data_IF_215231164662
#
_entry.id   IF_215231164662
#
_cell.length_a   1.000
_cell.length_b   1.000
_cell.length_c   1.000
_cell.angle_alpha   90.00
_cell.angle_beta   90.00
_cell.angle_gamma   90.00
#
_symmetry.space_group_name_H-M   'P 1'
#
loop_
_entity.id
_entity.type
_entity.pdbx_description
1 polymer ?
#
# COMPACT_ATOMS: atom_id res chain seq x y z
N UNK A 1 -44.58 -38.13 -20.28
CA UNK A 1 -44.88 -36.88 -20.23
C UNK A 1 -44.46 -36.20 -19.27
N UNK A 2 -42.76 -36.25 -19.23
CA UNK A 2 -42.22 -35.02 -18.13
C UNK A 2 -41.18 -34.44 -18.68
N UNK A 3 -41.41 -32.89 -18.73
CA UNK A 3 -40.14 -32.12 -19.22
C UNK A 3 -39.41 -31.62 -18.07
N UNK A 4 -38.13 -32.22 -18.49
CA UNK A 4 -37.16 -31.15 -17.75
C UNK A 4 -36.49 -30.08 -18.32
N UNK A 5 -36.56 -29.08 -16.89
CA UNK A 5 -36.07 -27.64 -17.20
C UNK A 5 -34.65 -28.06 -16.90
N UNK A 6 -33.80 -27.55 -17.47
CA UNK A 6 -32.70 -27.59 -17.53
C UNK A 6 -32.44 -26.02 -16.88
N UNK A 7 -31.88 -25.98 -15.42
CA UNK A 7 -31.28 -24.58 -14.68
C UNK A 7 -29.77 -24.53 -14.80
N UNK A 8 -29.59 -23.34 -15.64
CA UNK A 8 -27.90 -23.06 -16.11
C UNK A 8 -27.84 -22.25 -14.21
N UNK A 9 -26.94 -23.07 -14.15
CA UNK A 9 -26.28 -22.15 -12.95
C UNK A 9 -25.21 -21.17 -12.99
N UNK A 10 -25.32 -19.82 -12.65
CA UNK A 10 -24.60 -18.75 -12.25
C UNK A 10 -23.79 -19.04 -11.84
N UNK A 11 -22.46 -19.42 -12.13
CA UNK A 11 -21.35 -19.49 -11.32
C UNK A 11 -20.52 -18.25 -10.47
N UNK A 12 -20.55 -17.77 -9.22
CA UNK A 12 -19.97 -16.84 -9.00
C UNK A 12 -18.60 -16.40 -8.62
N UNK A 13 -18.08 -15.44 -9.85
CA UNK A 13 -16.79 -14.57 -9.76
C UNK A 13 -16.63 -13.99 -8.39
N UNK A 14 -16.93 -13.95 -7.54
CA UNK A 14 -16.86 -13.03 -6.19
C UNK A 14 -16.25 -13.96 -5.05
N UNK A 15 -15.61 -15.12 -5.48
CA UNK A 15 -14.71 -15.39 -4.27
C UNK A 15 -13.31 -15.10 -3.71
N UNK A 16 -12.68 -14.22 -4.70
CA UNK A 16 -11.48 -13.99 -4.49
C UNK A 16 -11.36 -13.07 -3.55
N UNK A 17 -12.01 -12.09 -3.66
CA UNK A 17 -11.96 -10.83 -2.35
C UNK A 17 -12.73 -11.23 -1.14
N UNK A 18 -13.61 -11.68 -0.83
CA UNK A 18 -13.94 -12.40 0.75
C UNK A 18 -12.97 -12.92 1.19
N UNK A 19 -12.59 -13.81 0.27
CA UNK A 19 -11.70 -14.91 0.85
C UNK A 19 -9.82 -14.49 1.79
N UNK A 20 -9.63 -13.19 0.76
CA UNK A 20 -8.17 -12.28 1.09
C UNK A 20 -8.48 -11.25 2.54
N UNK A 21 -10.57 -11.15 2.41
CA UNK A 21 -11.10 -10.37 3.57
C UNK A 21 -11.32 -11.25 5.05
N UNK A 22 -11.60 -12.09 4.82
CA UNK A 22 -11.52 -13.08 5.88
C UNK A 22 -10.37 -14.19 5.71
N UNK A 23 -9.22 -13.96 5.14
CA UNK A 23 -7.82 -14.19 5.87
C UNK A 23 -7.08 -13.81 6.58
N UNK A 24 -7.60 -11.72 6.29
CA UNK A 24 -7.16 -10.77 7.17
C UNK A 24 -7.51 -10.86 8.27
N UNK A 25 -9.19 -11.17 8.80
CA UNK A 25 -10.08 -11.10 9.69
C UNK A 25 -9.61 -12.39 10.50
N UNK A 26 -9.37 -13.64 10.33
CA UNK A 26 -8.72 -14.39 10.60
C UNK A 26 -7.24 -13.92 11.30
N UNK A 27 -6.52 -13.28 10.66
CA UNK A 27 -5.29 -13.54 10.82
C UNK A 27 -5.64 -12.20 12.30
N UNK A 28 -6.31 -11.36 12.02
CA UNK A 28 -6.22 -10.49 13.29
C UNK A 28 -6.92 -10.97 14.68
N UNK A 29 -7.58 -11.85 14.35
CA UNK A 29 -8.55 -13.00 15.23
C UNK A 29 -7.14 -14.17 15.88
N UNK A 30 -6.44 -14.29 15.41
CA UNK A 30 -5.36 -14.80 15.45
C UNK A 30 -3.97 -14.16 16.58
N UNK A 31 -3.85 -13.23 16.15
CA UNK A 31 -3.07 -11.95 16.52
C UNK A 31 -3.75 -11.36 18.29
N UNK A 32 -5.17 -11.12 17.76
CA UNK A 32 -5.56 -10.83 18.99
C UNK A 32 -5.65 -11.70 20.34
N UNK A 33 -6.34 -13.18 19.80
CA UNK A 33 -5.82 -14.22 20.94
C UNK A 33 -4.76 -14.50 21.13
N UNK A 34 -3.53 -14.34 20.62
CA UNK A 34 -2.48 -14.54 20.89
C UNK A 34 -1.76 -13.59 21.93
N UNK A 35 -2.13 -12.08 21.92
CA UNK A 35 -1.95 -10.84 22.76
C UNK A 35 -2.73 -11.32 23.71
N UNK A 36 -3.84 -11.67 23.89
CA UNK A 36 -4.70 -11.65 24.83
C UNK A 36 -4.15 -13.27 25.90
N UNK A 37 -3.90 -13.94 25.54
CA UNK A 37 -3.18 -15.43 26.28
C UNK A 37 -1.70 -14.87 26.44
N UNK A 38 -0.87 -13.83 26.03
CA UNK A 38 0.30 -13.67 26.44
C UNK A 38 0.47 -12.48 27.92
N UNK A 39 -1.15 -11.65 27.75
CA UNK A 39 -1.07 -11.05 28.98
C UNK A 39 -1.53 -12.07 30.06
N UNK A 40 -1.75 -13.01 29.90
CA UNK A 40 -2.12 -13.81 31.23
C UNK A 40 -0.38 -14.88 31.71
N UNK A 41 0.22 -14.77 30.34
CA UNK A 41 1.46 -16.07 30.65
C UNK A 41 2.73 -14.78 30.49
N UNK A 42 2.55 -13.93 31.35
CA UNK A 42 3.91 -12.77 30.84
C UNK A 42 4.57 -13.19 31.37
N UNK A 43 5.33 -14.44 32.53
CA UNK A 43 5.73 -14.71 33.70
C UNK A 43 6.66 -16.23 32.98
N UNK A 44 6.16 -16.55 31.89
CA UNK A 44 7.04 -17.97 31.38
C UNK A 44 7.33 -18.49 30.11
N UNK A 45 7.36 -17.34 28.89
CA UNK A 45 7.81 -17.37 27.70
C UNK A 45 9.19 -16.25 27.17
N UNK A 46 10.10 -15.93 27.61
CA UNK A 46 10.81 -15.46 26.88
C UNK A 46 10.44 -15.17 25.37
N UNK A 47 9.91 -14.12 25.03
CA UNK A 47 10.56 -13.14 23.96
C UNK A 47 9.32 -13.06 22.58
N UNK A 48 8.56 -14.37 21.96
CA UNK A 48 7.78 -14.68 21.24
C UNK A 48 6.67 -13.02 20.65
N UNK A 49 6.16 -12.24 21.51
CA UNK A 49 5.36 -11.26 21.30
C UNK A 49 5.84 -10.70 22.73
N UNK A 50 5.99 -9.14 22.41
CA UNK A 50 5.52 -7.97 23.06
C UNK A 50 5.15 -7.24 22.80
N UNK A 51 4.10 -6.62 23.95
CA UNK A 51 2.88 -5.35 23.78
C UNK A 51 4.00 -4.37 24.28
N UNK A 52 4.43 -3.06 23.17
CA UNK A 52 4.42 -2.24 24.38
C UNK A 52 3.58 -1.08 24.09
N UNK A 53 2.80 -0.69 25.37
CA UNK A 53 1.86 0.37 25.51
C UNK A 53 3.00 1.41 25.63
N UNK A 54 2.17 2.79 24.88
CA UNK A 54 2.81 3.61 24.59
C UNK A 54 1.74 5.30 24.57
N UNK A 55 1.11 5.80 24.77
CA UNK A 55 0.46 6.63 24.39
C UNK A 55 1.11 7.91 23.68
N UNK A 56 1.77 7.84 23.87
CA UNK A 56 3.08 9.14 23.18
C UNK A 56 3.54 8.93 22.09
N UNK A 57 3.37 7.62 21.83
CA UNK A 57 3.74 6.66 20.24
C UNK A 57 5.87 7.08 20.37
N UNK A 58 6.53 7.55 21.55
CA UNK A 58 7.92 7.87 21.96
C UNK A 58 8.62 6.55 21.78
N UNK A 59 7.63 5.35 22.98
CA UNK A 59 8.47 4.17 23.10
C UNK A 59 8.14 3.07 21.73
N UNK A 60 7.62 2.94 20.83
CA UNK A 60 7.24 2.77 19.72
C UNK A 60 8.29 3.31 19.01
N UNK A 61 8.15 4.75 18.77
CA UNK A 61 9.40 5.08 17.29
C UNK A 61 10.80 4.45 18.00
N UNK A 62 11.45 4.33 19.52
CA UNK A 62 12.71 4.39 19.81
C UNK A 62 12.76 2.65 19.43
N UNK A 63 11.60 2.39 19.80
CA UNK A 63 11.57 0.39 19.73
C UNK A 63 11.65 0.22 18.11
N UNK A 64 11.34 1.24 16.93
CA UNK A 64 11.32 1.15 15.48
C UNK A 64 12.57 1.46 15.06
N UNK A 65 13.36 2.57 15.73
CA UNK A 65 14.78 3.10 15.52
C UNK A 65 15.52 1.88 15.79
N UNK A 66 15.42 1.14 17.42
CA UNK A 66 16.68 0.54 17.57
C UNK A 66 16.60 -1.15 16.75
N UNK A 67 14.78 -1.20 16.37
CA UNK A 67 15.20 -2.62 15.07
C UNK A 67 15.55 -2.11 13.78
N UNK A 68 15.33 -1.12 13.48
CA UNK A 68 16.36 -0.75 11.97
C UNK A 68 17.44 -0.48 12.06
N UNK A 69 18.30 -0.14 13.17
CA UNK A 69 19.73 -0.27 13.46
C UNK A 69 20.16 -1.78 13.69
N UNK A 70 18.95 -2.95 13.98
CA UNK A 70 19.82 -4.33 14.32
C UNK A 70 19.56 -4.80 12.78
N UNK A 71 18.79 -4.10 11.23
CA UNK A 71 18.77 -4.92 10.41
C UNK A 71 20.46 -5.01 9.53
N UNK A 72 20.40 -6.04 8.75
CA UNK A 72 21.84 -6.84 7.90
C UNK A 72 21.39 -7.36 6.68
N UNK A 73 20.10 -7.53 6.59
CA UNK A 73 19.52 -7.80 5.15
C UNK A 73 18.05 -7.03 4.42
N UNK A 74 17.49 -6.79 5.29
CA UNK A 74 16.37 -6.40 4.67
C UNK A 74 15.59 -5.91 5.61
N UNK A 75 14.48 -4.36 5.14
CA UNK A 75 13.88 -3.77 6.19
C UNK A 75 12.70 -3.46 5.18
N UNK A 76 11.10 -4.13 5.48
CA UNK A 76 10.33 -3.87 4.90
C UNK A 76 9.21 -3.08 5.70
N UNK A 77 8.92 -2.03 5.43
CA UNK A 77 7.90 -0.87 6.38
C UNK A 77 6.58 -0.68 5.11
N UNK A 78 5.55 -0.82 5.65
CA UNK A 78 4.00 -1.04 5.61
C UNK A 78 3.49 0.34 6.46
N UNK A 79 2.87 1.21 5.73
CA UNK A 79 2.30 2.49 6.23
C UNK A 79 0.76 2.63 5.97
N UNK A 80 -0.22 2.79 6.77
CA UNK A 80 -1.51 3.27 6.19
C UNK A 80 -1.73 4.04 5.53
N UNK A 81 -2.73 3.42 4.65
CA UNK A 81 -2.90 4.27 3.56
C UNK A 81 -3.76 6.30 3.19
N UNK A 82 -3.60 6.18 4.89
CA UNK A 82 -4.06 7.91 4.97
C UNK A 82 -2.95 7.88 6.53
N UNK A 83 -1.56 8.17 5.95
CA UNK A 83 -0.76 8.46 7.43
C UNK A 83 -0.34 9.89 7.29
N UNK A 84 -0.92 10.74 8.36
CA UNK A 84 -0.46 12.07 8.55
C UNK A 84 1.10 12.01 8.77
N UNK A 85 2.17 12.38 8.08
CA UNK A 85 3.34 12.85 8.04
C UNK A 85 3.81 13.59 9.64
N UNK A 86 4.37 13.42 10.37
CA UNK A 86 4.95 13.92 11.77
C UNK A 86 6.48 13.56 11.50
N UNK A 87 6.84 14.31 12.23
CA UNK A 87 8.48 14.68 12.59
C UNK A 87 9.20 13.40 12.82
N UNK A 88 8.26 12.45 13.60
CA UNK A 88 8.15 11.01 13.80
C UNK A 88 8.42 9.99 12.99
N UNK A 89 7.67 10.31 11.76
CA UNK A 89 7.71 9.64 10.75
C UNK A 89 8.97 10.15 9.74
N UNK A 90 9.25 11.25 9.82
CA UNK A 90 10.56 11.71 9.20
C UNK A 90 11.33 10.94 9.36
N UNK A 91 12.10 11.05 10.55
CA UNK A 91 13.05 10.93 10.86
C UNK A 91 13.20 9.39 11.04
N UNK A 92 11.61 8.60 11.13
CA UNK A 92 12.17 7.29 10.90
C UNK A 92 12.93 6.65 9.30
N UNK A 93 11.92 7.26 8.37
CA UNK A 93 12.56 7.53 6.62
C UNK A 93 13.93 7.87 6.54
N UNK A 94 14.57 9.17 7.00
CA UNK A 94 15.97 8.96 7.65
C UNK A 94 16.92 8.09 8.19
N UNK A 95 16.53 7.15 8.94
CA UNK A 95 17.18 5.88 9.54
C UNK A 95 17.24 4.57 8.53
N UNK A 96 16.05 4.75 7.74
CA UNK A 96 15.97 3.49 6.73
C UNK A 96 16.34 4.03 6.14
N UNK A 97 17.10 5.26 5.67
CA UNK A 97 17.52 5.46 4.19
C UNK A 97 19.55 5.38 4.79
N UNK A 98 19.21 5.61 5.36
CA UNK A 98 20.86 5.62 6.06
C UNK A 98 21.35 4.09 5.96
N UNK A 99 20.49 3.32 6.95
CA UNK A 99 21.15 1.76 6.35
C UNK A 99 21.20 1.38 5.17
N UNK A 100 19.94 1.95 4.19
CA UNK A 100 20.37 1.50 2.63
C UNK A 100 21.45 2.18 2.36
N UNK A 101 21.80 3.18 2.59
CA UNK A 101 23.08 3.25 2.02
C UNK A 101 24.04 2.73 2.39
N UNK A 102 23.96 1.92 4.03
CA UNK A 102 25.26 0.72 4.33
C UNK A 102 24.63 -0.33 3.63
N UNK A 103 24.02 -0.92 2.18
CA UNK A 103 23.26 -1.88 1.76
C UNK A 103 22.45 -2.46 2.41
N UNK A 104 21.89 -2.23 3.25
CA UNK A 104 20.42 -2.93 3.91
C UNK A 104 19.30 -2.85 2.60
N UNK A 105 18.61 -3.75 2.12
CA UNK A 105 17.33 -3.54 1.05
C UNK A 105 16.40 -2.78 1.80
N UNK A 106 15.88 -1.77 1.85
CA UNK A 106 14.99 -1.13 2.29
C UNK A 106 13.47 -0.92 1.16
N UNK A 107 12.41 -1.55 1.44
CA UNK A 107 11.28 -1.43 0.90
C UNK A 107 9.96 -0.61 1.50
N UNK A 108 9.64 0.46 1.12
CA UNK A 108 8.68 1.38 1.87
C UNK A 108 7.28 1.42 0.97
N UNK A 109 6.21 0.57 1.33
CA UNK A 109 4.91 0.85 1.20
C UNK A 109 4.29 1.60 1.99
N UNK A 110 3.60 2.81 1.10
CA UNK A 110 2.69 3.54 1.64
C UNK A 110 1.43 4.55 0.76
N UNK A 111 0.60 5.09 1.77
CA UNK A 111 -0.84 5.92 0.51
C UNK A 111 -0.02 7.13 -0.21
N UNK A 112 -0.74 7.46 -1.55
CA UNK A 112 -0.72 8.86 -1.55
C UNK A 112 0.27 9.88 -0.81
N UNK A 113 -0.36 10.34 0.14
CA UNK A 113 0.06 11.23 1.08
C UNK A 113 1.13 11.35 1.59
N UNK A 114 2.01 10.22 1.69
CA UNK A 114 3.42 10.24 1.37
C UNK A 114 4.31 11.26 0.70
N UNK A 115 4.14 11.37 -0.58
CA UNK A 115 4.47 11.92 -1.15
C UNK A 115 4.29 13.36 -1.36
N UNK A 116 3.77 13.98 -0.43
CA UNK A 116 3.19 15.34 -0.10
C UNK A 116 4.45 15.60 0.42
N UNK A 117 4.77 15.10 1.38
CA UNK A 117 5.97 15.58 2.61
C UNK A 117 7.47 15.26 2.14
N UNK A 118 8.23 16.40 2.19
CA UNK A 118 9.00 17.72 1.39
C UNK A 118 10.44 16.29 1.51
N UNK A 119 10.41 15.63 2.65
CA UNK A 119 11.79 15.17 3.22
C UNK A 119 11.53 13.68 2.08
N UNK A 120 10.28 12.99 2.15
CA UNK A 120 9.86 11.94 0.96
C UNK A 120 10.30 12.07 -0.23
N UNK A 121 9.58 13.74 -1.02
CA UNK A 121 10.20 14.13 -2.34
C UNK A 121 11.40 14.32 -2.38
N UNK A 122 12.04 14.37 -1.31
CA UNK A 122 14.19 14.75 -1.63
C UNK A 122 14.80 13.72 -1.58
N UNK A 123 14.20 12.21 -1.11
CA UNK A 123 14.13 11.17 -0.95
C UNK A 123 13.97 10.05 -2.27
N UNK A 124 13.02 10.43 -2.53
CA UNK A 124 12.77 9.94 -3.76
C UNK A 124 13.31 10.60 -5.24
N UNK A 125 13.68 11.74 -5.12
CA UNK A 125 14.76 12.14 -6.05
C UNK A 125 16.03 11.03 -6.32
N UNK A 126 16.43 10.71 -7.68
CA UNK A 126 16.67 9.53 -8.30
C UNK A 126 18.51 9.13 -7.73
N UNK A 127 18.45 8.72 -6.77
CA UNK A 127 19.54 8.86 -6.11
C UNK A 127 20.14 7.33 -7.22
N UNK A 128 21.40 7.22 -7.25
CA UNK A 128 22.08 6.65 -8.25
C UNK A 128 21.70 5.22 -8.80
N UNK A 129 21.85 4.21 -9.35
CA UNK A 129 20.68 3.10 -10.01
C UNK A 129 21.11 1.98 -9.30
N UNK A 130 21.75 2.00 -7.84
CA UNK A 130 22.33 0.77 -7.42
C UNK A 130 21.65 1.37 -5.79
N UNK A 131 20.55 1.95 -6.02
CA UNK A 131 20.28 2.37 -4.28
C UNK A 131 19.13 1.22 -3.85
N UNK A 132 19.61 0.39 -2.78
CA UNK A 132 18.60 -0.57 -2.24
C UNK A 132 17.40 -0.16 -1.47
N UNK A 133 16.82 1.03 -1.64
CA UNK A 133 15.78 1.89 -1.03
C UNK A 133 14.92 2.04 -2.33
N UNK A 134 13.62 1.19 -1.73
CA UNK A 134 12.61 0.78 -2.91
C UNK A 134 11.33 1.68 -2.43
N UNK A 135 10.20 2.66 -2.76
CA UNK A 135 9.09 3.19 -2.40
C UNK A 135 8.02 2.75 -3.10
N UNK A 136 6.84 2.37 -3.33
CA UNK A 136 5.56 2.22 -3.62
C UNK A 136 4.49 3.20 -3.10
N UNK A 137 3.42 3.28 -4.07
CA UNK A 137 2.65 3.54 -3.63
C UNK A 137 0.88 2.78 -3.61
N UNK A 138 0.61 2.52 -2.13
CA UNK A 138 -1.21 1.36 -2.61
C UNK A 138 -1.87 2.55 -2.01
N UNK A 139 -3.52 2.69 -2.51
CA UNK A 139 -4.15 3.02 -2.26
C UNK A 139 -5.00 2.56 -1.28
N UNK A 140 -4.71 0.35 -1.26
CA UNK A 140 -5.24 -0.12 -0.28
C UNK A 140 -5.16 -0.13 1.48
N UNK A 141 -6.03 -0.04 1.99
CA UNK A 141 -5.53 -0.24 3.46
C UNK A 141 -4.73 -1.29 3.92
N UNK A 142 -3.66 -0.81 4.76
CA UNK A 142 -2.24 -0.94 5.20
C UNK A 142 -2.16 -1.05 6.43
N UNK A 143 -1.82 -2.25 7.51
CA UNK A 143 -1.93 -2.08 9.00
C UNK A 143 -0.25 -1.44 8.84
N UNK A 144 -0.12 -0.67 9.72
CA UNK A 144 1.34 -0.31 10.10
C UNK A 144 2.50 -1.79 10.76
N UNK A 145 2.95 -1.91 9.82
CA UNK A 145 4.25 -3.17 10.04
C UNK A 145 5.35 -2.58 9.63
N UNK A 146 6.62 -2.75 10.55
CA UNK A 146 8.23 -2.59 10.12
C UNK A 146 8.49 -4.12 10.37
N UNK A 147 9.33 -4.78 9.26
CA UNK A 147 9.67 -6.25 9.32
C UNK A 147 10.95 -6.11 9.13
N UNK A 148 11.94 -6.54 9.97
CA UNK A 148 13.72 -6.28 10.01
C UNK A 148 13.82 -7.81 9.87
N UNK A 149 14.54 -8.03 8.38
CA UNK A 149 15.28 -9.54 8.19
C UNK A 149 14.83 -10.43 8.10
N UNK A 150 13.50 -10.42 8.19
CA UNK A 150 12.36 -11.61 8.45
C UNK A 150 12.09 -12.21 9.61
N UNK A 151 12.74 -11.58 10.71
CA UNK A 151 12.86 -12.19 12.18
C UNK A 151 12.69 -11.77 13.07
N UNK A 152 11.90 -10.32 12.61
CA UNK A 152 11.13 -9.52 13.81
C UNK A 152 10.45 -8.45 13.12
N UNK A 153 9.44 -8.45 13.61
CA UNK A 153 8.31 -7.22 13.48
C UNK A 153 7.90 -6.64 14.21
N UNK A 154 7.46 -4.97 14.21
CA UNK A 154 6.92 -4.44 14.89
C UNK A 154 5.61 -4.33 14.26
N UNK A 155 4.50 -4.19 15.16
CA UNK A 155 3.04 -4.21 14.42
C UNK A 155 2.57 -2.89 15.19
N UNK A 156 1.57 -1.78 14.43
CA UNK A 156 1.18 -0.97 15.38
C UNK A 156 -0.27 -1.54 15.45
N UNK A 157 -0.98 -1.20 16.63
CA UNK A 157 -2.03 -2.05 16.78
C UNK A 157 -3.37 -0.86 17.46
N UNK A 158 -4.28 -0.98 17.45
CA UNK A 158 -5.27 -0.38 18.05
C UNK A 158 -6.28 -1.25 18.85
N UNK A 159 -5.59 -1.42 20.28
CA UNK A 159 -6.69 -2.44 21.05
C UNK A 159 -6.99 -1.72 21.97
N UNK A 160 -8.76 -1.77 21.55
CA UNK A 160 -9.58 -1.25 22.90
C UNK A 160 -9.15 0.48 23.19
N UNK A 161 -9.86 0.21 24.58
CA UNK A 161 -9.47 1.32 25.80
C UNK A 161 -7.94 1.87 25.50
N UNK A 162 -7.55 1.42 25.90
CA UNK A 162 -5.89 0.89 26.08
C UNK A 162 -5.10 2.29 25.28
N UNK A 163 -5.46 2.71 24.35
CA UNK A 163 -4.53 3.71 23.54
C UNK A 163 -3.72 2.81 22.46
N UNK A 164 -2.53 3.71 21.77
CA UNK A 164 -1.86 3.07 20.50
C UNK A 164 -1.24 2.18 21.23
N UNK A 165 -1.33 1.23 20.66
CA UNK A 165 0.24 0.28 21.24
C UNK A 165 0.71 -0.48 20.05
N UNK A 166 1.87 -0.98 19.94
CA UNK A 166 2.80 -1.53 19.29
C UNK A 166 2.95 -3.48 19.89
N UNK A 167 3.42 -4.02 19.15
CA UNK A 167 3.37 -5.47 18.93
C UNK A 167 4.53 -5.64 18.64
N UNK A 168 5.52 -5.92 19.20
CA UNK A 168 7.06 -6.78 18.94
C UNK A 168 6.79 -8.17 18.57
N UNK A 169 6.90 -8.96 17.09
CA UNK A 169 6.85 -9.90 16.96
C UNK A 169 7.77 -10.94 16.74
N UNK A 170 8.05 -12.15 17.06
CA UNK A 170 9.24 -13.06 16.51
C UNK A 170 9.20 -14.48 16.34
N UNK A 171 7.56 -14.86 16.43
CA UNK A 171 7.35 -15.92 15.99
C UNK A 171 7.22 -16.28 14.51
N UNK A 172 8.27 -17.26 13.83
CA UNK A 172 8.44 -17.52 12.94
C UNK A 172 7.22 -17.70 11.78
N UNK A 173 5.91 -18.42 12.69
CA UNK A 173 5.39 -18.31 11.27
C UNK A 173 4.34 -17.05 10.81
N UNK A 174 4.26 -16.36 12.19
CA UNK A 174 3.55 -14.92 12.16
C UNK A 174 4.57 -13.71 11.24
N UNK A 175 5.77 -14.52 11.08
CA UNK A 175 6.87 -13.25 10.54
C UNK A 175 6.19 -13.50 9.03
N UNK A 176 6.77 -15.05 8.28
CA UNK A 176 6.45 -15.29 7.08
C UNK A 176 4.89 -15.30 6.64
N UNK A 177 3.99 -15.09 7.45
CA UNK A 177 2.79 -14.52 6.82
C UNK A 177 2.61 -12.99 6.71
N UNK A 178 3.12 -12.57 7.45
CA UNK A 178 3.32 -10.83 7.10
C UNK A 178 4.26 -10.59 6.07
N UNK A 179 4.90 -11.25 5.92
CA UNK A 179 6.25 -11.07 4.88
C UNK A 179 5.56 -11.69 3.58
N UNK A 180 4.82 -12.30 4.09
CA UNK A 180 3.95 -12.66 2.34
C UNK A 180 2.88 -11.86 1.82
N UNK A 181 2.26 -11.64 2.61
CA UNK A 181 0.86 -10.42 2.79
C UNK A 181 1.72 -8.63 1.91
N UNK A 182 2.80 -8.89 3.12
CA UNK A 182 3.24 -7.13 2.51
C UNK A 182 3.93 -7.86 0.65
N UNK A 183 4.87 -8.49 0.49
CA UNK A 183 5.09 -8.45 -0.63
C UNK A 183 3.64 -8.87 -1.82
N UNK A 184 2.86 -9.51 -1.25
CA UNK A 184 1.57 -9.52 -2.29
C UNK A 184 0.87 -7.95 -2.32
N UNK A 185 1.20 -7.30 -1.40
CA UNK A 185 0.65 -5.74 -1.36
C UNK A 185 1.94 -5.04 -2.52
N UNK A 186 2.68 -5.17 -2.35
CA UNK A 186 3.99 -4.62 -2.70
C UNK A 186 4.26 -5.22 -4.33
N UNK A 187 3.86 -6.31 -4.75
CA UNK A 187 3.59 -6.45 -6.05
C UNK A 187 2.70 -5.87 -7.37
N UNK A 188 1.56 -5.37 -6.13
CA UNK A 188 0.05 -4.60 -6.99
C UNK A 188 0.55 -3.26 -7.12
N UNK A 189 1.30 -2.57 -5.77
CA UNK A 189 1.99 -1.07 -5.44
C UNK A 189 2.34 -0.88 -6.79
N UNK A 190 2.31 0.44 -7.20
CA UNK A 190 2.94 1.43 -8.33
C UNK A 190 4.42 1.92 -7.48
N UNK A 191 5.27 2.22 -8.38
CA UNK A 191 6.88 2.98 -8.05
C UNK A 191 6.55 4.18 -7.84
N UNK A 192 6.68 4.94 -6.90
CA UNK A 192 6.67 6.15 -6.02
C UNK A 192 7.26 7.32 -7.70
N UNK A 193 7.84 6.73 -8.31
CA UNK A 193 8.35 7.42 -9.23
C UNK A 193 7.23 7.61 -10.31
N UNK A 194 7.14 6.84 -10.92
CA UNK A 194 5.84 6.52 -11.80
C UNK A 194 4.47 6.91 -11.26
N UNK A 195 4.12 6.54 -9.88
CA UNK A 195 3.06 7.41 -9.55
C UNK A 195 3.21 9.35 -9.62
N UNK A 196 4.59 9.53 -9.22
CA UNK A 196 4.76 10.76 -9.58
C UNK A 196 4.52 11.50 -10.81
N UNK A 197 5.20 11.02 -11.72
CA UNK A 197 4.52 11.21 -13.24
C UNK A 197 3.47 11.23 -13.64
N UNK A 198 3.06 10.39 -13.49
CA UNK A 198 1.11 9.55 -13.81
C UNK A 198 0.35 11.25 -12.88
N UNK A 199 0.91 11.70 -11.46
CA UNK A 199 0.24 12.64 -10.41
C UNK A 199 0.46 14.19 -11.35
N UNK A 200 1.67 14.14 -11.57
CA UNK A 200 1.87 15.29 -12.28
C UNK A 200 1.60 15.73 -13.80
N UNK A 201 1.52 15.01 -14.42
CA UNK A 201 0.52 14.95 -15.55
C UNK A 201 -0.82 15.02 -15.71
N UNK A 202 -1.32 14.19 -14.64
CA UNK A 202 -3.17 13.75 -14.44
C UNK A 202 -3.22 14.99 -13.78
N UNK A 203 -2.83 16.19 -12.99
CA UNK A 203 -2.62 17.08 -12.83
C UNK A 203 -3.28 18.43 -14.01
N UNK A 204 -2.20 17.95 -15.14
CA UNK A 204 -2.97 18.62 -16.54
C UNK A 204 -4.50 18.73 -16.62
N UNK A 205 -5.14 19.95 -17.66
CA UNK A 205 -6.21 19.66 -17.46
C UNK A 205 -6.37 18.35 -18.68
N UNK A 206 -5.45 18.40 -19.26
CA UNK A 206 -6.17 17.34 -20.57
C UNK A 206 -6.08 15.81 -20.30
N UNK A 207 -5.08 16.13 -19.07
CA UNK A 207 -4.72 14.28 -18.86
C UNK A 207 -5.97 13.71 -18.18
N UNK A 208 -6.51 14.75 -17.16
CA UNK A 208 -7.62 14.89 -16.18
C UNK A 208 -8.67 14.47 -17.68
N UNK A 209 -9.17 14.96 -18.14
CA UNK A 209 -10.24 14.88 -19.44
C UNK A 209 -10.18 13.66 -20.06
N UNK A 210 -8.61 13.51 -20.39
CA UNK A 210 -8.70 12.27 -21.07
C UNK A 210 -9.54 10.73 -20.16
N UNK A 211 -8.89 11.10 -19.14
CA UNK A 211 -9.06 9.65 -17.67
C UNK A 211 -10.53 10.37 -17.56
N UNK A 212 -11.06 11.21 -17.87
CA UNK A 212 -12.81 10.98 -17.66
C UNK A 212 -13.35 10.13 -18.83
N UNK A 213 -12.71 10.61 -19.94
CA UNK A 213 -13.31 10.00 -21.65
C UNK A 213 -13.12 8.65 -20.97
N UNK A 214 -12.33 8.26 -20.71
CA UNK A 214 -11.98 6.15 -20.77
C UNK A 214 -12.68 5.81 -19.72
N UNK A 215 -13.40 6.77 -18.67
CA UNK A 215 -14.24 6.26 -17.76
C UNK A 215 -15.94 6.11 -18.47
N UNK A 216 -15.92 6.98 -19.11
CA UNK A 216 -17.37 7.20 -19.74
C UNK A 216 -18.14 6.19 -20.72
N UNK A 217 -16.40 5.86 -21.40
CA UNK A 217 -17.06 4.70 -22.46
C UNK A 217 -16.66 5.51 -23.83
N UNK A 218 -16.55 6.85 -24.19
CA UNK A 218 -16.92 7.31 -24.97
C UNK A 218 -15.49 6.77 -26.12
N UNK A 219 -15.87 6.74 -27.42
CA UNK A 219 -14.67 6.34 -28.66
C UNK A 219 -13.62 7.50 -29.04
N UNK A 220 -12.99 7.50 -28.81
CA UNK A 220 -11.93 8.22 -29.47
C UNK A 220 -11.85 9.20 -30.45
N UNK A 221 -12.94 9.23 -31.52
CA UNK A 221 -12.97 9.93 -32.29
C UNK A 221 -14.25 11.06 -31.62
N UNK A 222 -15.22 10.59 -30.91
CA UNK A 222 -15.68 11.58 -29.63
C UNK A 222 -15.11 12.16 -29.13
N UNK A 223 -14.25 11.47 -28.07
CA UNK A 223 -13.22 12.26 -26.67
C UNK A 223 -12.48 13.27 -27.77
N UNK A 224 -11.66 12.83 -28.65
CA UNK A 224 -10.87 14.22 -29.41
C UNK A 224 -11.75 15.08 -29.90
N UNK A 225 -12.65 14.82 -30.30
CA UNK A 225 -13.34 15.99 -30.51
C UNK A 225 -14.24 17.06 -29.27
N UNK A 226 -14.70 16.37 -28.89
CA UNK A 226 -15.19 17.34 -27.02
C UNK A 226 -13.79 17.94 -26.80
N UNK A 227 -12.45 17.73 -26.70
CA UNK A 227 -11.03 17.93 -26.53
C UNK A 227 -10.60 19.14 -27.13
N UNK A 228 -11.05 18.89 -28.48
CA UNK A 228 -10.22 19.65 -29.51
C UNK A 228 -9.12 18.97 -29.95
N UNK A 229 -8.94 17.73 -30.06
CA UNK A 229 -7.73 17.37 -30.36
C UNK A 229 -7.92 16.55 -31.50
N UNK A 230 -6.83 16.00 -32.57
CA UNK A 230 -6.78 15.17 -33.18
C UNK A 230 -6.95 13.72 -32.68
N UNK A 231 -7.33 13.07 -33.19
CA UNK A 231 -7.57 11.54 -32.54
C UNK A 231 -6.34 10.87 -32.91
N UNK A 232 -5.24 10.95 -33.82
CA UNK A 232 -3.72 10.92 -33.69
C UNK A 232 -3.53 11.35 -32.32
N UNK A 233 -3.27 12.44 -31.58
CA UNK A 233 -2.88 13.21 -30.53
C UNK A 233 -3.44 12.43 -29.52
N UNK A 234 -5.07 12.49 -29.38
CA UNK A 234 -5.63 11.79 -28.02
C UNK A 234 -5.05 9.99 -27.98
N UNK A 235 -5.05 9.08 -28.92
CA UNK A 235 -4.65 7.89 -28.89
C UNK A 235 -3.16 8.02 -28.44
N UNK A 236 -2.15 8.89 -28.72
CA UNK A 236 -1.43 9.25 -28.15
C UNK A 236 -0.77 9.17 -26.68
N UNK A 237 -1.59 10.52 -26.29
CA UNK A 237 -2.22 10.77 -24.67
C UNK A 237 -2.71 9.17 -24.07
N UNK A 238 -3.27 8.28 -24.61
CA UNK A 238 -3.98 7.82 -24.01
C UNK A 238 -3.20 6.67 -24.10
N UNK A 239 -2.43 6.30 -24.34
CA UNK A 239 -1.31 5.36 -24.90
C UNK A 239 0.18 5.73 -23.34
N UNK A 240 -0.14 7.02 -23.81
CA UNK A 240 1.12 7.52 -22.69
C UNK A 240 0.27 7.59 -21.43
N UNK A 241 -0.39 7.80 -21.05
CA UNK A 241 -1.15 7.67 -19.62
C UNK A 241 -0.96 5.85 -19.25
N UNK A 242 -1.54 5.40 -20.12
CA UNK A 242 -1.85 3.77 -20.10
C UNK A 242 -0.50 3.25 -19.71
N UNK A 243 0.83 3.53 -20.18
CA UNK A 243 2.02 3.05 -19.88
C UNK A 243 2.26 3.31 -18.44
N UNK A 244 1.83 4.76 -18.19
CA UNK A 244 2.19 5.57 -16.95
C UNK A 244 1.54 4.91 -15.76
N UNK A 245 0.28 4.47 -16.04
CA UNK A 245 -0.53 4.05 -14.82
C UNK A 245 -0.43 2.11 -15.06
N UNK A 246 0.79 2.07 -15.48
CA UNK A 246 0.96 0.67 -15.72
C UNK A 246 -0.34 -0.54 -16.44
N UNK A 247 -1.21 -0.08 -17.38
CA UNK A 247 -2.20 -0.11 -17.65
C UNK A 247 -2.26 -0.99 -18.70
N UNK A 248 -2.63 -2.20 -19.42
CA UNK A 248 -2.74 -2.67 -20.28
C UNK A 248 -4.23 -2.88 -20.81
N UNK A 249 -5.31 -1.84 -20.57
CA UNK A 249 -6.31 -1.72 -21.31
C UNK A 249 -6.96 -0.31 -20.44
N UNK A 250 -7.96 0.41 -21.61
CA UNK A 250 -8.26 1.24 -21.33
C UNK A 250 -9.35 1.39 -19.92
N UNK A 251 -9.79 0.41 -19.70
CA UNK A 251 -10.79 0.33 -18.97
C UNK A 251 -10.25 0.43 -17.24
N UNK A 252 -8.71 -0.44 -17.20
CA UNK A 252 -7.55 -0.73 -15.97
C UNK A 252 -6.84 0.45 -16.07
N UNK A 253 -7.03 1.32 -17.11
CA UNK A 253 -6.14 2.72 -16.85
C UNK A 253 -6.95 3.49 -16.26
N UNK A 254 -8.81 3.62 -16.51
CA UNK A 254 -9.69 4.40 -15.31
C UNK A 254 -9.78 3.54 -14.24
N UNK A 255 -9.89 2.56 -13.96
CA UNK A 255 -9.67 1.95 -13.01
C UNK A 255 -8.60 2.40 -11.49
N UNK A 256 -7.36 1.93 -12.67
CA UNK A 256 -6.05 2.69 -11.60
C UNK A 256 -6.13 3.96 -11.54
N UNK A 257 -6.81 5.40 -12.53
CA UNK A 257 -6.60 6.35 -11.93
C UNK A 257 -7.67 6.72 -10.76
N UNK A 258 -8.48 6.43 -10.73
CA UNK A 258 -9.94 6.03 -9.97
C UNK A 258 -8.82 5.87 -8.21
N UNK A 259 -8.96 4.63 -8.37
CA UNK A 259 -7.40 4.39 -7.40
C UNK A 259 -6.23 4.89 -6.55
N UNK A 260 -5.98 5.39 -8.02
CA UNK A 260 -4.51 6.44 -7.83
C UNK A 260 -5.11 8.11 -7.21
N UNK A 261 -6.50 8.11 -6.86
CA UNK A 261 -7.46 9.73 -6.61
C UNK A 261 -6.99 10.43 -7.35
N UNK A 262 -6.42 10.75 -9.03
CA UNK A 262 -6.53 10.90 -10.17
C UNK A 262 -7.74 11.77 -10.83
N UNK A 263 -9.26 10.81 -10.30
CA UNK A 263 -10.32 10.64 -10.71
C UNK A 263 -11.15 11.11 -9.63
N UNK A 264 -11.86 11.91 -9.27
CA UNK A 264 -13.34 11.09 -8.28
C UNK A 264 -14.01 10.60 -8.73
N UNK A 265 -14.56 9.13 -8.01
CA UNK A 265 -15.49 8.66 -8.20
C UNK A 265 -16.63 9.60 -8.27
N UNK A 266 -17.57 9.85 -9.47
CA UNK A 266 -18.89 10.67 -9.70
C UNK A 266 -19.56 9.98 -8.32
N UNK A 267 -20.42 10.62 -7.67
CA UNK A 267 -21.35 9.75 -6.97
C UNK A 267 -22.36 9.67 -8.40
N UNK A 268 -22.59 8.11 -8.99
CA UNK A 268 -24.29 8.47 -9.46
C UNK A 268 -25.05 8.93 -8.96
N UNK A 269 -25.22 10.29 -9.44
CA UNK A 269 -27.02 10.54 -9.12
C UNK A 269 -27.83 9.98 -9.51
N UNK A 270 -28.13 8.79 -8.67
CA UNK A 270 -29.72 7.91 -8.97
C UNK A 270 -30.71 8.74 -8.70
#
# INVERSE_FOLDING_TARGET
MAGSRLSLGHGSESGSGDDLEQALLQMRALVEDAVSKTRHRANAAHGALTVVPDPSNARIRRNAERLISTARRSVSLALPCRVAMSEALSSLLDSLREISAAGVRVRVLGGPGILDDRHVRRHLAPVRPQTTFDVRISTQQHQEVLIVDGRMALMRAEFGVAGPQAVTIRVPMVLRALDTLFTGAWSNATPAQSYRRVSSRGRTEIARQILVCLTSGETDEAAAQGLGLSVRTYRRHVAELMQELGAVSRFQAGVHAVELGLLKPEASAA
#
